data_IF_655937897058
#
_entry.id   IF_655937897058
#
_cell.length_a   1.000
_cell.length_b   1.000
_cell.length_c   1.000
_cell.angle_alpha   90.00
_cell.angle_beta   90.00
_cell.angle_gamma   90.00
#
_symmetry.space_group_name_H-M   'P 1'
#
loop_
_entity.id
_entity.type
_entity.pdbx_description
1 polymer ?
#
# COMPACT_ATOMS: atom_id res chain seq x y z
N UNK A 1 -1.90 -19.02 18.55
CA UNK A 1 -1.67 -17.03 19.03
C UNK A 1 -0.39 -16.53 18.88
N UNK A 2 0.64 -17.02 18.66
CA UNK A 2 1.52 -16.23 18.46
C UNK A 2 1.49 -15.54 17.10
N UNK A 3 1.83 -15.98 15.73
CA UNK A 3 1.21 -14.87 14.69
C UNK A 3 0.36 -14.34 15.05
N UNK A 4 -0.85 -14.16 15.13
CA UNK A 4 -1.85 -13.63 15.80
C UNK A 4 -1.21 -11.80 16.09
N UNK A 5 -0.55 -12.49 17.36
CA UNK A 5 -0.03 -11.13 18.17
C UNK A 5 1.11 -10.38 17.22
N UNK A 6 2.24 -11.33 16.45
CA UNK A 6 2.89 -10.49 15.45
C UNK A 6 2.37 -9.51 14.40
N UNK A 7 1.12 -10.02 14.03
CA UNK A 7 0.45 -9.00 12.75
C UNK A 7 -0.12 -8.56 13.12
N UNK A 8 -0.76 -8.47 14.58
CA UNK A 8 -1.21 -7.05 15.87
C UNK A 8 -0.52 -6.46 15.20
N UNK A 9 0.86 -6.82 16.21
CA UNK A 9 2.60 -5.37 16.46
C UNK A 9 3.01 -5.13 15.24
N UNK A 10 3.17 -5.78 13.73
CA UNK A 10 3.59 -5.03 12.84
C UNK A 10 2.48 -3.79 12.11
N UNK A 11 1.00 -4.46 11.98
CA UNK A 11 0.10 -3.33 11.72
C UNK A 11 0.27 -2.37 12.32
N UNK A 12 0.33 -2.40 13.94
CA UNK A 12 0.42 -0.99 15.04
C UNK A 12 1.89 -0.34 14.41
N UNK A 13 2.91 -1.15 14.31
CA UNK A 13 4.04 -0.26 14.25
C UNK A 13 3.58 0.35 12.57
N UNK A 14 3.20 -0.10 11.59
CA UNK A 14 3.04 0.42 10.64
C UNK A 14 2.02 1.85 11.05
N UNK A 15 1.36 1.44 11.58
CA UNK A 15 0.17 2.50 11.85
C UNK A 15 1.16 4.36 12.44
N UNK A 16 1.68 3.49 13.48
CA UNK A 16 3.14 4.43 14.49
C UNK A 16 3.29 4.99 13.43
N UNK A 17 4.22 4.28 12.48
CA UNK A 17 5.52 5.10 11.62
C UNK A 17 4.41 5.93 10.30
N UNK A 18 3.35 5.72 10.26
CA UNK A 18 2.45 6.39 9.02
C UNK A 18 2.51 7.87 9.68
N UNK A 19 1.42 7.78 10.98
CA UNK A 19 1.04 8.67 11.93
C UNK A 19 2.70 9.82 12.72
N UNK A 20 3.35 9.33 12.67
CA UNK A 20 4.43 10.02 13.20
C UNK A 20 5.14 10.69 12.08
N UNK A 21 5.12 9.91 10.51
CA UNK A 21 5.63 10.53 9.34
C UNK A 21 4.58 11.41 8.93
N UNK A 22 3.62 11.30 9.18
CA UNK A 22 2.33 12.63 8.84
C UNK A 22 2.64 13.69 9.67
N UNK A 23 2.82 13.54 10.76
CA UNK A 23 2.89 14.69 11.63
C UNK A 23 4.34 15.56 11.55
N UNK A 24 5.87 15.14 10.98
CA UNK A 24 6.52 15.57 10.58
C UNK A 24 6.57 16.27 9.07
N UNK A 25 5.64 15.28 8.42
CA UNK A 25 5.26 15.90 6.85
C UNK A 25 4.46 17.51 7.59
N UNK A 26 4.11 17.36 8.20
CA UNK A 26 2.69 18.49 8.63
C UNK A 26 3.82 19.86 9.03
N UNK A 27 4.86 19.35 9.40
CA UNK A 27 5.91 20.58 9.70
C UNK A 27 6.67 21.00 8.68
N UNK A 28 7.09 19.46 7.90
CA UNK A 28 8.47 19.65 6.81
C UNK A 28 7.74 20.68 5.89
N UNK A 29 6.77 20.34 5.18
CA UNK A 29 6.14 20.71 3.94
C UNK A 29 5.94 22.55 4.13
N UNK A 30 5.38 22.97 5.15
CA UNK A 30 5.04 24.09 5.23
C UNK A 30 6.85 25.33 5.37
N UNK A 31 7.44 24.57 5.98
CA UNK A 31 8.79 25.26 6.34
C UNK A 31 9.30 25.07 5.22
N UNK A 32 9.53 23.82 4.22
CA UNK A 32 10.24 24.17 2.72
C UNK A 32 9.60 24.80 1.81
N UNK A 33 8.39 25.26 1.87
CA UNK A 33 7.70 25.65 0.69
C UNK A 33 8.37 27.12 1.24
N UNK A 34 8.31 27.89 2.60
CA UNK A 34 8.64 29.15 2.54
C UNK A 34 10.19 29.28 2.17
N UNK A 35 10.78 28.52 3.03
CA UNK A 35 12.41 28.08 2.10
C UNK A 35 12.57 28.19 0.44
N UNK A 36 11.62 27.71 0.00
CA UNK A 36 11.89 27.57 -1.18
C UNK A 36 11.23 29.16 -1.78
N UNK A 37 10.03 29.41 -0.97
CA UNK A 37 10.07 30.98 -1.77
C UNK A 37 11.02 31.72 -1.65
N UNK A 38 11.72 31.62 -0.73
CA UNK A 38 12.84 32.82 0.19
C UNK A 38 13.83 32.51 -1.21
N UNK A 39 14.25 31.11 -1.49
CA UNK A 39 15.21 30.69 -2.16
C UNK A 39 15.29 31.46 -3.74
N UNK A 40 13.75 31.31 -4.30
CA UNK A 40 13.14 31.71 -5.38
C UNK A 40 13.71 33.52 -5.36
N UNK A 41 13.46 34.01 -4.54
CA UNK A 41 13.15 35.47 -4.95
C UNK A 41 14.93 36.31 -4.11
N UNK A 42 15.43 35.14 -3.32
CA UNK A 42 16.73 35.90 -2.65
C UNK A 42 18.31 34.87 -3.72
N UNK A 43 18.02 34.32 -4.04
CA UNK A 43 19.23 33.49 -5.32
C UNK A 43 18.58 33.71 -6.54
N UNK A 44 19.99 33.58 -7.24
CA UNK A 44 19.89 33.56 -8.48
C UNK A 44 19.99 31.90 -9.14
N UNK A 45 19.39 31.40 -9.96
CA UNK A 45 19.24 29.86 -10.38
C UNK A 45 19.99 29.93 -11.61
N UNK A 46 20.97 29.07 -12.25
CA UNK A 46 21.67 29.03 -12.92
C UNK A 46 21.05 28.76 -14.65
N UNK A 47 20.34 27.79 -14.22
CA UNK A 47 18.90 27.66 -15.09
C UNK A 47 17.23 28.44 -15.08
N UNK A 48 16.36 27.96 -15.77
CA UNK A 48 14.99 28.30 -15.44
C UNK A 48 14.80 26.65 -15.18
N UNK A 49 15.20 25.96 -15.76
CA UNK A 49 14.75 24.48 -15.31
C UNK A 49 15.50 24.04 -14.00
N UNK A 50 16.45 24.77 -13.57
CA UNK A 50 16.89 23.87 -11.96
C UNK A 50 15.86 24.81 -11.14
N UNK A 51 15.56 26.03 -11.04
CA UNK A 51 14.56 26.78 -10.71
C UNK A 51 13.11 26.24 -10.66
N UNK A 52 12.82 25.35 -11.81
CA UNK A 52 11.37 24.70 -11.72
C UNK A 52 11.14 23.73 -11.19
N UNK A 53 12.47 22.88 -11.00
CA UNK A 53 12.32 21.36 -10.52
C UNK A 53 12.36 21.22 -8.91
N UNK A 54 12.90 22.19 -8.10
CA UNK A 54 11.95 21.93 -6.86
C UNK A 54 10.75 22.73 -6.47
N UNK A 55 10.06 23.40 -7.04
CA UNK A 55 8.77 23.60 -6.69
C UNK A 55 7.83 22.05 -7.58
N UNK A 56 8.02 21.83 -8.93
CA UNK A 56 7.45 20.52 -9.49
C UNK A 56 7.66 19.66 -8.42
N UNK A 57 8.93 19.23 -7.84
CA UNK A 57 8.86 17.99 -6.89
C UNK A 57 7.86 18.13 -5.58
N UNK A 58 7.94 19.92 -4.73
CA UNK A 58 6.77 20.33 -3.67
C UNK A 58 5.38 19.92 -4.21
N UNK A 59 5.02 20.54 -5.73
CA UNK A 59 3.63 20.32 -5.82
C UNK A 59 3.05 18.95 -5.92
N UNK A 60 4.32 17.59 -6.45
CA UNK A 60 3.89 16.42 -6.78
C UNK A 60 4.40 15.55 -5.36
N UNK A 61 5.26 16.35 -4.21
CA UNK A 61 5.25 15.36 -3.05
C UNK A 61 4.12 15.69 -1.99
N UNK A 62 3.95 16.75 -2.18
CA UNK A 62 2.61 17.01 -0.61
C UNK A 62 1.35 16.18 -1.38
N UNK A 63 0.96 16.10 -2.60
CA UNK A 63 -0.61 15.45 -2.94
C UNK A 63 -0.03 13.88 -2.61
N UNK A 64 1.21 13.41 -3.23
CA UNK A 64 1.51 11.80 -2.72
C UNK A 64 1.49 11.67 -1.33
N UNK A 65 2.18 12.15 -0.52
CA UNK A 65 2.21 11.99 0.99
C UNK A 65 0.54 12.13 1.27
N UNK A 66 -0.49 13.08 0.79
CA UNK A 66 -1.65 13.46 1.62
C UNK A 66 -2.03 11.79 1.14
N UNK A 67 -2.04 11.15 0.01
CA UNK A 67 -2.40 9.95 -0.69
C UNK A 67 -1.82 8.77 -0.18
N UNK A 68 -0.75 8.44 -0.05
CA UNK A 68 -0.25 7.57 1.02
C UNK A 68 -0.63 8.02 2.52
N UNK A 69 -0.99 8.51 2.92
CA UNK A 69 -1.22 9.03 4.29
C UNK A 69 -2.86 8.05 4.62
N UNK A 70 -3.61 8.31 3.45
CA UNK A 70 -5.05 7.85 3.30
C UNK A 70 -4.83 6.13 3.07
N UNK A 71 -4.36 6.29 1.69
CA UNK A 71 -4.18 5.00 1.36
C UNK A 71 -3.35 3.39 2.85
N UNK A 72 -2.34 3.98 2.87
CA UNK A 72 -1.47 3.66 4.15
C UNK A 72 -2.85 3.19 5.31
N UNK A 73 -3.08 4.37 5.97
CA UNK A 73 -4.32 4.22 7.09
C UNK A 73 -5.20 2.85 6.79
N UNK A 74 -6.18 3.46 5.59
CA UNK A 74 -7.31 2.84 4.92
C UNK A 74 -6.95 1.34 4.82
N UNK A 75 -5.86 0.81 4.22
CA UNK A 75 -5.52 -0.29 4.00
C UNK A 75 -4.62 -1.01 4.95
N UNK A 76 -4.09 -0.77 5.77
CA UNK A 76 -3.72 -1.00 7.51
C UNK A 76 -5.12 -1.32 7.89
N UNK A 77 -6.05 -0.26 8.16
CA UNK A 77 -7.32 -0.66 8.98
C UNK A 77 -8.02 -2.14 8.53
N UNK A 78 -8.09 -1.33 7.47
CA UNK A 78 -9.45 -2.55 6.45
C UNK A 78 -8.62 -3.74 5.91
N UNK A 79 -7.52 -3.78 5.86
CA UNK A 79 -6.48 -5.40 5.85
C UNK A 79 -7.21 -5.19 4.27
N UNK A 80 -6.69 -4.21 3.56
CA UNK A 80 -6.76 -4.15 1.99
C UNK A 80 -5.42 -4.45 1.21
N UNK A 81 -5.41 -5.35 0.27
CA UNK A 81 -4.31 -5.54 0.04
C UNK A 81 -4.41 -4.37 -1.28
N UNK A 82 -5.14 -3.92 -1.66
CA UNK A 82 -4.87 -2.97 -2.85
C UNK A 82 -4.78 -1.69 -2.62
N UNK A 83 -5.25 -0.93 -2.03
CA UNK A 83 -5.11 0.40 -1.04
C UNK A 83 -3.07 0.05 -0.70
N UNK A 84 -2.85 -0.71 -0.02
CA UNK A 84 -1.68 -0.78 0.53
C UNK A 84 -0.66 -0.94 -0.19
N UNK A 85 -0.90 -1.95 -1.74
CA UNK A 85 -0.22 -1.69 -3.16
C UNK A 85 0.40 -0.49 -3.35
N UNK A 86 -1.06 -0.09 -3.24
CA UNK A 86 -1.37 2.06 -3.93
C UNK A 86 -0.01 2.71 -2.69
N UNK A 87 -0.06 2.69 -1.69
CA UNK A 87 0.74 3.02 -0.90
C UNK A 87 1.75 2.51 -0.98
N UNK A 88 2.51 1.38 -1.26
CA UNK A 88 3.95 1.27 -1.63
C UNK A 88 4.36 1.63 -3.37
N UNK A 89 3.56 1.97 -4.00
CA UNK A 89 3.90 2.65 -4.90
C UNK A 89 3.86 3.97 -5.17
N UNK A 90 3.58 5.00 -4.60
CA UNK A 90 3.51 6.03 -4.18
C UNK A 90 5.03 6.17 -3.40
N UNK A 91 5.40 5.40 -2.43
CA UNK A 91 6.49 5.32 -1.68
C UNK A 91 7.17 5.52 -2.56
N UNK A 92 7.94 3.94 -3.71
CA UNK A 92 9.12 3.95 -4.46
C UNK A 92 8.99 5.11 -5.49
N UNK A 93 8.14 6.04 -6.04
CA UNK A 93 7.89 6.25 -7.56
C UNK A 93 8.11 7.89 -7.48
N UNK A 94 7.01 8.78 -6.46
CA UNK A 94 7.03 10.31 -6.33
C UNK A 94 7.63 10.62 -5.12
N UNK A 95 7.31 9.40 -4.00
CA UNK A 95 8.15 10.18 -2.61
C UNK A 95 9.21 10.05 -2.36
N UNK A 96 10.12 8.77 -2.83
CA UNK A 96 11.33 8.70 -2.44
C UNK A 96 12.30 9.46 -3.53
N UNK A 97 12.21 9.21 -4.49
CA UNK A 97 12.99 10.31 -6.02
C UNK A 97 12.56 12.02 -5.50
N UNK A 98 11.57 11.99 -5.29
CA UNK A 98 11.25 13.84 -4.91
C UNK A 98 11.76 14.27 -3.70
N UNK A 99 12.11 13.23 -2.73
CA UNK A 99 12.50 13.64 -1.47
C UNK A 99 13.78 13.57 -1.27
N UNK A 100 14.50 12.77 -2.03
CA UNK A 100 16.06 12.42 -2.21
C UNK A 100 16.85 13.70 -2.83
N UNK A 101 15.89 13.98 -4.48
CA UNK A 101 15.96 15.29 -5.41
C UNK A 101 16.28 16.58 -4.30
N UNK A 102 15.09 16.80 -3.47
CA UNK A 102 15.15 17.69 -2.70
C UNK A 102 16.22 17.91 -1.35
N UNK A 103 16.36 16.73 -0.91
CA UNK A 103 17.48 16.58 0.11
C UNK A 103 18.67 16.87 -0.41
N UNK A 104 18.80 16.28 -1.54
CA UNK A 104 20.38 16.29 -1.68
C UNK A 104 21.06 17.01 -2.97
N UNK A 105 20.12 16.91 -4.19
CA UNK A 105 20.02 17.47 -5.50
C UNK A 105 19.89 18.76 -5.93
N UNK A 106 19.12 19.32 -4.96
CA UNK A 106 18.77 20.74 -5.42
C UNK A 106 19.71 21.36 -5.03
N UNK A 107 19.88 22.16 -6.01
CA UNK A 107 20.80 23.85 -6.33
C UNK A 107 21.36 24.33 -5.39
N UNK A 108 20.42 24.93 -4.33
CA UNK A 108 20.93 26.06 -2.96
C UNK A 108 20.61 24.69 -1.91
N UNK A 109 21.60 24.54 -1.59
CA UNK A 109 21.08 23.33 -0.51
C UNK A 109 21.72 24.01 0.69
N UNK A 110 20.50 24.05 1.87
CA UNK A 110 20.76 24.46 3.23
C UNK A 110 20.97 23.48 4.74
N UNK A 111 21.71 23.46 5.60
CA UNK A 111 21.99 22.55 6.45
C UNK A 111 20.75 22.05 6.93
N UNK A 112 19.51 22.52 7.10
CA UNK A 112 18.38 22.19 7.43
C UNK A 112 17.44 21.21 5.99
N UNK A 113 18.06 21.35 5.00
CA UNK A 113 17.43 20.56 4.18
C UNK A 113 18.05 19.41 4.27
N UNK A 114 19.00 19.29 4.66
CA UNK A 114 19.51 18.20 4.53
C UNK A 114 19.57 17.08 5.86
N UNK A 115 19.44 17.73 7.01
CA UNK A 115 19.21 17.35 8.62
C UNK A 115 17.63 16.98 8.17
N UNK A 116 16.89 17.75 7.78
CA UNK A 116 15.72 17.05 7.85
C UNK A 116 15.04 16.01 6.45
N UNK A 117 15.54 16.54 5.54
CA UNK A 117 15.59 15.64 4.55
C UNK A 117 15.60 14.19 4.79
N UNK A 118 17.28 14.06 5.41
CA UNK A 118 17.70 12.68 5.76
C UNK A 118 16.84 11.85 6.77
N UNK A 119 16.56 12.81 7.86
CA UNK A 119 15.32 12.09 8.72
C UNK A 119 14.39 11.61 7.61
N UNK A 120 13.53 12.42 6.95
CA UNK A 120 12.29 12.29 6.19
C UNK A 120 12.72 10.90 5.58
N UNK A 121 13.86 10.85 4.78
CA UNK A 121 14.20 9.48 4.26
C UNK A 121 13.69 8.31 4.83
N UNK A 122 14.40 8.87 5.93
CA UNK A 122 14.76 7.41 6.80
C UNK A 122 13.66 7.04 7.32
N UNK A 123 13.01 7.58 7.88
CA UNK A 123 11.42 7.61 8.09
C UNK A 123 10.38 7.15 6.83
N UNK A 124 10.67 7.35 5.53
CA UNK A 124 9.99 6.71 4.36
C UNK A 124 10.39 5.42 4.39
N UNK A 125 11.72 5.01 4.16
CA UNK A 125 12.10 3.91 4.81
C UNK A 125 11.68 2.74 5.93
N UNK A 126 11.72 3.30 6.57
CA UNK A 126 11.24 2.71 7.65
C UNK A 126 9.74 1.93 7.81
N UNK A 127 8.99 2.92 7.59
CA UNK A 127 7.60 3.23 6.92
C UNK A 127 7.10 1.61 5.70
N UNK A 128 8.01 2.34 4.61
CA UNK A 128 8.10 1.22 3.41
C UNK A 128 8.28 -0.21 3.48
N UNK A 129 9.38 -0.17 4.49
CA UNK A 129 9.94 -1.90 5.32
C UNK A 129 8.80 -2.27 6.16
N UNK A 130 7.95 -1.81 6.88
CA UNK A 130 7.34 -2.14 7.98
C UNK A 130 5.75 -2.33 6.80
N UNK A 131 5.75 -1.64 6.00
CA UNK A 131 4.29 -1.54 5.08
C UNK A 131 4.48 -3.03 4.18
N UNK A 132 5.56 -3.15 4.15
CA UNK A 132 5.94 -4.32 3.12
C UNK A 132 5.82 -5.79 3.44
N UNK A 133 6.20 -5.19 4.88
CA UNK A 133 5.97 -6.63 6.01
C UNK A 133 4.62 -6.95 6.04
N UNK A 134 3.33 -6.19 5.95
CA UNK A 134 2.53 -5.95 6.12
C UNK A 134 1.82 -6.91 5.14
N UNK A 135 1.61 -6.14 3.92
CA UNK A 135 1.66 -6.19 2.81
C UNK A 135 1.35 -7.85 2.04
N UNK A 136 2.77 -8.51 2.24
CA UNK A 136 3.35 -9.86 1.94
C UNK A 136 2.05 -10.73 2.84
N UNK A 137 2.15 -10.28 4.21
CA UNK A 137 1.27 -11.41 5.27
C UNK A 137 -0.27 -11.17 4.33
N UNK A 138 -0.45 -9.88 4.38
CA UNK A 138 -2.03 -9.75 3.70
C UNK A 138 -2.16 -10.75 1.92
N UNK A 139 -1.35 -10.63 1.45
CA UNK A 139 -1.03 -11.19 0.09
C UNK A 139 -1.27 -12.49 0.31
N UNK A 140 -0.39 -12.86 1.59
CA UNK A 140 -0.72 -14.35 1.99
C UNK A 140 -2.10 -15.19 2.38
N UNK A 141 -2.45 -13.90 2.95
CA UNK A 141 -3.89 -14.18 3.23
C UNK A 141 -4.53 -14.57 2.35
N UNK A 142 -4.80 -13.92 1.72
CA UNK A 142 -5.86 -13.69 0.38
C UNK A 142 -5.52 -14.86 -0.54
N UNK A 143 -4.08 -15.11 -0.91
CA UNK A 143 -3.72 -16.52 -1.77
C UNK A 143 -4.47 -17.75 -0.57
N UNK A 144 -4.36 -17.92 0.69
CA UNK A 144 -4.91 -18.72 1.08
C UNK A 144 -6.62 -18.79 1.07
N UNK A 145 -6.81 -18.07 1.13
CA UNK A 145 -8.58 -17.67 1.17
C UNK A 145 -9.35 -18.04 0.06
N UNK A 146 -8.36 -17.45 -1.28
CA UNK A 146 -8.53 -18.27 -3.10
C UNK A 146 -8.14 -19.73 -3.19
N UNK A 147 -7.42 -20.25 -1.86
CA UNK A 147 -7.43 -21.46 -2.38
C UNK A 147 -8.39 -22.48 -1.46
N UNK A 148 -8.73 -22.02 -0.67
CA UNK A 148 -10.05 -22.70 0.51
C UNK A 148 -11.20 -22.65 -0.28
N UNK A 149 -11.21 -21.49 -0.86
CA UNK A 149 -12.66 -21.19 -2.26
C UNK A 149 -13.24 -22.05 -2.88
N UNK A 150 -11.86 -22.51 -3.71
CA UNK A 150 -11.79 -22.81 -4.96
C UNK A 150 -11.76 -24.85 -4.10
N UNK A 151 -11.08 -24.78 -3.29
CA UNK A 151 -11.81 -26.64 -2.64
C UNK A 151 -12.95 -26.32 -2.52
N UNK A 152 -13.69 -25.69 -2.32
CA UNK A 152 -15.00 -25.88 -1.31
C UNK A 152 -15.57 -26.25 -2.97
N UNK A 153 -15.55 -24.96 -3.58
CA UNK A 153 -15.98 -25.26 -4.66
C UNK A 153 -15.83 -26.39 -5.67
N UNK A 154 -14.50 -26.82 -5.66
CA UNK A 154 -14.42 -28.40 -6.34
C UNK A 154 -14.98 -29.60 -5.54
N UNK A 155 -14.84 -29.32 -3.98
CA UNK A 155 -16.32 -30.09 -3.05
C UNK A 155 -17.91 -30.70 -3.32
N UNK A 156 -17.95 -29.22 -3.66
CA UNK A 156 -19.77 -28.91 -4.09
C UNK A 156 -20.04 -29.21 -5.28
N UNK A 157 -19.16 -29.24 -6.25
CA UNK A 157 -19.24 -29.33 -7.58
C UNK A 157 -19.26 -31.78 -8.01
N UNK A 158 -18.73 -31.93 -6.70
CA UNK A 158 -18.70 -33.48 -6.80
C UNK A 158 -19.50 -33.79 -5.99
N UNK A 159 -20.22 -33.24 -5.21
CA UNK A 159 -21.53 -33.62 -4.47
C UNK A 159 -22.43 -33.55 -5.11
N UNK A 160 -22.74 -32.18 -5.91
CA UNK A 160 -23.87 -32.16 -7.33
C UNK A 160 -24.09 -33.19 -8.36
N UNK A 161 -22.67 -33.41 -9.05
CA UNK A 161 -22.55 -34.59 -9.20
C UNK A 161 -23.03 -36.09 -9.40
N UNK A 162 -22.55 -36.18 -7.70
CA UNK A 162 -22.55 -37.53 -7.18
C UNK A 162 -24.29 -37.74 -6.64
N UNK A 163 -24.90 -36.50 -6.64
CA UNK A 163 -26.37 -36.49 -6.11
C UNK A 163 -27.00 -36.72 -7.62
N UNK A 164 -26.66 -35.93 -8.43
CA UNK A 164 -26.89 -36.42 -10.56
C UNK A 164 -27.15 -37.46 -10.59
N UNK A 165 -25.75 -38.78 -10.51
CA UNK A 165 -25.97 -39.41 -10.72
C UNK A 165 -27.09 -40.69 -9.67
N UNK A 166 -26.98 -40.40 -8.35
CA UNK A 166 -28.27 -41.35 -8.15
C UNK A 166 -29.50 -40.95 -8.14
N UNK A 167 -29.91 -39.93 -9.01
CA UNK A 167 -31.33 -39.32 -9.06
C UNK A 167 -31.66 -40.50 -10.90
N UNK A 168 -30.65 -40.23 -11.32
CA UNK A 168 -30.26 -41.20 -12.58
C UNK A 168 -30.50 -42.53 -12.15
N UNK A 169 -29.57 -42.89 -11.23
CA UNK A 169 -30.09 -44.19 -11.40
C UNK A 169 -31.23 -44.63 -9.98
N UNK A 170 -32.08 -43.92 -9.62
CA UNK A 170 -33.02 -43.92 -9.13
C UNK A 170 -34.54 -44.44 -9.75
N UNK A 171 -34.13 -43.61 -10.74
CA UNK A 171 -35.48 -43.54 -11.86
C UNK A 171 -35.18 -44.53 -13.17
N UNK A 172 -33.65 -45.35 -12.82
CA UNK A 172 -33.41 -46.46 -13.70
C UNK A 172 -33.76 -47.64 -12.45
N UNK A 173 -34.07 -47.68 -11.22
CA UNK A 173 -34.60 -48.77 -10.61
C UNK A 173 -36.35 -48.99 -10.37
N UNK A 174 -37.13 -48.10 -11.18
CA UNK A 174 -38.41 -48.78 -11.58
C UNK A 174 -38.38 -48.74 -12.76
N UNK A 175 -38.31 -49.88 -12.97
CA UNK A 175 -38.63 -50.40 -14.00
C UNK A 175 -40.11 -50.80 -13.74
N UNK A 176 -41.26 -49.40 -14.68
CA UNK A 176 -42.40 -50.12 -13.92
C UNK A 176 -42.91 -51.37 -14.57
N UNK A 177 -43.60 -52.28 -13.26
CA UNK A 177 -44.04 -53.57 -13.08
C UNK A 177 -45.46 -53.31 -14.52
N UNK A 178 -45.34 -53.23 -15.22
CA UNK A 178 -45.88 -53.02 -16.43
C UNK A 178 -46.83 -54.75 -16.36
N UNK A 179 -46.75 -55.77 -15.52
CA UNK A 179 -47.65 -56.35 -15.50
C UNK A 179 -48.78 -56.58 -16.19
N UNK A 180 -49.05 -57.44 -17.56
CA UNK A 180 -50.13 -57.52 -18.05
C UNK A 180 -51.07 -58.30 -17.15
N UNK A 181 -51.97 -57.69 -17.01
CA UNK A 181 -53.65 -58.67 -17.22
C UNK A 181 -54.74 -57.63 -17.54
#
# INVERSE_FOLDING_TARGET
MLLAKQRRRARLILQQAICFKAWFGFLFYPISCLLLHDKLTALQYSSPLSRALPVCCLVVLIPADIARYYLGTRGNLRSQVFPLTAFMFLSACPAFPGLVYLSFFAEHRLPFNVVAGTSFVLLLLAETFAGFVVLRELLRQEAARFLKMRELSDINATEDEGERTRFLQGEARNPMATSWQ
#
